data_IF_627795265725
#
_entry.id   IF_627795265725
#
_cell.length_a   1.000
_cell.length_b   1.000
_cell.length_c   1.000
_cell.angle_alpha   90.00
_cell.angle_beta   90.00
_cell.angle_gamma   90.00
#
_symmetry.space_group_name_H-M   'P 1'
#
loop_
_entity.id
_entity.type
_entity.pdbx_description
1 polymer ?
#
# COMPACT_ATOMS: atom_id res chain seq x y z
N UNK A 1 7.28 -7.43 6.27
CA UNK A 1 7.04 -6.61 6.51
C UNK A 1 5.53 -7.29 7.35
N UNK A 2 5.00 -6.91 8.59
CA UNK A 2 4.55 -7.37 9.27
C UNK A 2 3.14 -6.57 9.82
N UNK A 3 2.42 -6.45 9.09
CA UNK A 3 1.22 -5.73 9.26
C UNK A 3 -0.12 -6.11 9.34
N UNK A 4 -1.16 -5.78 10.27
CA UNK A 4 -2.35 -6.49 9.99
C UNK A 4 -3.01 -7.56 9.81
N UNK A 5 -1.68 -8.39 10.68
CA UNK A 5 -1.79 -10.12 10.46
C UNK A 5 -0.90 -10.49 9.03
N UNK A 6 -0.81 -9.67 8.15
CA UNK A 6 -0.23 -9.86 7.27
C UNK A 6 0.49 -9.73 7.28
N UNK A 7 1.62 -10.57 6.57
CA UNK A 7 3.06 -10.23 5.57
C UNK A 7 3.13 -9.79 4.49
N UNK A 8 4.02 -9.10 4.32
CA UNK A 8 4.27 -8.33 2.99
C UNK A 8 5.87 -8.29 2.65
N UNK A 9 5.79 -9.01 1.47
CA UNK A 9 7.15 -9.49 1.05
C UNK A 9 7.73 -8.67 0.15
N UNK A 10 9.21 -8.47 -0.15
CA UNK A 10 9.38 -7.88 -1.64
C UNK A 10 10.21 -6.75 -1.45
N UNK A 11 10.49 -6.21 -2.56
CA UNK A 11 12.01 -5.37 -2.39
C UNK A 11 11.65 -3.88 -2.08
N UNK A 12 12.00 -3.20 -1.54
CA UNK A 12 11.89 -1.73 -1.15
C UNK A 12 11.76 -0.57 -2.39
N UNK A 13 10.87 0.03 -3.09
CA UNK A 13 10.92 0.98 -4.07
C UNK A 13 11.02 2.28 -3.71
N UNK A 14 10.20 2.69 -3.14
CA UNK A 14 10.12 4.18 -2.04
C UNK A 14 9.81 4.18 -0.66
N UNK A 15 10.34 4.97 -0.02
CA UNK A 15 10.07 5.30 1.48
C UNK A 15 9.49 6.74 1.66
N UNK A 16 8.72 7.02 2.20
CA UNK A 16 8.33 8.33 2.40
C UNK A 16 7.97 8.69 4.18
N UNK A 17 6.75 9.49 4.12
CA UNK A 17 6.55 9.46 5.61
C UNK A 17 5.99 9.03 6.28
N UNK A 18 6.28 7.87 6.74
CA UNK A 18 5.59 6.66 8.08
C UNK A 18 4.62 5.92 6.47
N UNK A 19 5.83 5.80 5.74
CA UNK A 19 5.21 4.41 4.69
C UNK A 19 6.27 4.35 3.62
N UNK A 20 5.81 2.26 3.46
CA UNK A 20 6.86 2.28 2.51
C UNK A 20 6.33 1.03 1.08
N UNK A 21 6.51 1.57 -0.01
CA UNK A 21 6.16 0.94 -1.05
C UNK A 21 6.79 -0.25 -1.75
N UNK A 22 6.25 -1.28 -1.17
CA UNK A 22 7.16 -2.66 -1.69
C UNK A 22 7.12 -3.16 -3.16
N UNK A 23 7.42 -3.38 -3.88
CA UNK A 23 7.25 -4.26 -5.06
C UNK A 23 7.26 -5.58 -5.26
N UNK A 24 7.10 -6.53 -5.76
CA UNK A 24 7.23 -7.79 -6.00
C UNK A 24 8.38 -8.71 -6.49
N UNK A 25 8.95 -9.41 -5.87
CA UNK A 25 10.30 -9.97 -6.29
C UNK A 25 10.18 -10.61 -8.04
N UNK A 26 9.31 -10.95 -8.51
CA UNK A 26 9.13 -11.51 -9.31
C UNK A 26 8.30 -10.40 -10.13
N UNK A 27 8.16 -10.65 -11.42
CA UNK A 27 7.57 -9.33 -12.20
C UNK A 27 6.35 -9.63 -12.36
N UNK A 28 5.38 -8.99 -12.54
CA UNK A 28 4.02 -9.28 -12.42
C UNK A 28 3.12 -9.53 -10.73
N UNK A 29 4.40 -9.86 -9.81
CA UNK A 29 3.84 -9.44 -8.37
C UNK A 29 3.41 -8.28 -8.04
N UNK A 30 1.59 -7.95 -7.08
CA UNK A 30 1.30 -6.86 -6.81
C UNK A 30 2.16 -6.02 -6.06
N UNK A 31 2.24 -4.97 -6.00
CA UNK A 31 3.18 -3.93 -5.21
C UNK A 31 2.30 -3.83 -3.97
N UNK A 32 2.98 -3.12 -2.79
CA UNK A 32 2.07 -3.11 -1.57
C UNK A 32 2.52 -2.02 -0.95
N UNK A 33 2.13 -1.10 -0.40
CA UNK A 33 1.60 0.07 -0.02
C UNK A 33 1.48 0.18 1.49
N UNK A 34 2.87 0.01 2.32
CA UNK A 34 2.66 -0.15 3.77
C UNK A 34 2.41 0.90 4.86
N UNK A 35 2.03 1.26 5.40
CA UNK A 35 1.93 2.09 6.73
C UNK A 35 2.38 1.55 7.60
N UNK A 36 3.58 2.43 8.04
CA UNK A 36 4.76 2.06 8.77
C UNK A 36 4.06 2.46 10.28
N UNK A 37 3.00 3.40 10.44
CA UNK A 37 2.34 3.71 11.89
C UNK A 37 1.66 2.64 12.26
N UNK A 38 1.33 1.48 11.40
CA UNK A 38 0.90 0.27 11.90
C UNK A 38 1.36 -0.92 11.72
N UNK A 39 2.67 -0.76 11.36
CA UNK A 39 3.66 -2.03 11.29
C UNK A 39 3.88 -2.78 12.49
N UNK A 40 3.44 -3.87 12.52
CA UNK A 40 4.15 -4.45 14.29
C UNK A 40 5.35 -5.08 14.08
N UNK A 41 5.84 -5.59 13.04
CA UNK A 41 7.47 -6.04 12.55
C UNK A 41 7.94 -6.12 11.60
N UNK A 42 8.93 -5.55 11.46
CA UNK A 42 10.00 -5.18 10.08
C UNK A 42 11.45 -6.32 10.11
N UNK A 43 11.34 -6.82 9.19
CA UNK A 43 12.45 -7.96 9.01
C UNK A 43 12.81 -7.88 8.25
N UNK A 44 14.21 -7.37 7.66
CA UNK A 44 15.33 -6.80 6.92
C UNK A 44 16.16 -7.89 6.79
N UNK A 45 15.98 -8.57 5.30
CA UNK A 45 17.63 -9.44 5.39
C UNK A 45 18.74 -9.04 4.82
N UNK A 46 18.53 -8.00 4.45
CA UNK A 46 19.74 -7.51 3.77
C UNK A 46 19.68 -5.77 3.32
N UNK A 47 20.87 -5.01 3.91
CA UNK A 47 20.78 -3.90 2.94
C UNK A 47 21.40 -3.73 1.51
N UNK A 48 20.86 -4.01 0.20
CA UNK A 48 21.44 -3.84 -1.18
C UNK A 48 22.01 -2.29 -1.16
N UNK A 49 23.68 -2.80 -1.18
CA UNK A 49 24.14 -1.62 -1.60
C UNK A 49 23.79 -1.21 -3.13
N UNK A 50 23.61 0.45 -3.27
CA UNK A 50 23.08 1.20 -4.30
C UNK A 50 21.50 0.47 -4.56
N UNK A 51 20.72 0.63 -3.58
CA UNK A 51 19.36 0.68 -3.53
C UNK A 51 18.70 2.04 -4.46
N UNK A 52 18.13 1.64 -5.19
CA UNK A 52 17.33 2.23 -6.05
C UNK A 52 15.69 3.09 -5.70
N UNK A 53 16.15 2.58 -4.53
CA UNK A 53 14.77 3.09 -3.56
C UNK A 53 14.87 4.71 -4.17
N UNK A 54 13.13 5.12 -3.69
CA UNK A 54 12.87 6.86 -3.84
C UNK A 54 12.95 7.03 -2.79
N UNK A 55 13.77 7.86 -2.25
CA UNK A 55 13.19 8.58 -0.78
C UNK A 55 12.06 9.65 -1.09
N UNK A 56 11.48 10.11 -0.22
CA UNK A 56 10.47 11.02 -0.23
C UNK A 56 9.86 11.45 1.15
N UNK A 57 9.37 12.60 1.18
CA UNK A 57 9.05 13.62 1.89
C UNK A 57 7.60 13.88 1.75
N UNK A 58 6.76 12.84 1.27
CA UNK A 58 5.23 13.21 0.77
C UNK A 58 4.47 12.50 1.66
N UNK A 59 3.43 12.69 2.01
CA UNK A 59 2.40 11.79 3.02
C UNK A 59 2.22 10.53 2.25
N UNK A 60 1.74 9.49 2.87
CA UNK A 60 1.45 8.40 2.07
C UNK A 60 0.24 8.68 1.62
N UNK A 61 -0.95 9.98 1.30
CA UNK A 61 -1.77 10.56 0.68
C UNK A 61 -1.11 10.46 -0.70
N UNK A 62 -0.14 10.62 -1.17
CA UNK A 62 0.50 11.19 -2.69
C UNK A 62 0.95 9.97 -3.24
N UNK A 63 1.20 8.61 -2.61
CA UNK A 63 1.26 7.11 -3.61
C UNK A 63 -0.67 6.09 -3.41
N UNK A 64 -0.96 6.75 -2.65
CA UNK A 64 -2.65 6.36 -2.46
C UNK A 64 -3.07 7.51 -3.59
N UNK A 65 -2.93 8.22 -4.39
CA UNK A 65 -3.64 9.13 -5.41
C UNK A 65 -2.95 8.22 -6.49
N UNK A 66 -1.76 7.89 -6.34
CA UNK A 66 -1.68 6.90 -7.46
C UNK A 66 -2.42 5.88 -7.98
N UNK A 67 -2.34 4.92 -6.95
CA UNK A 67 -3.58 3.74 -7.36
C UNK A 67 -5.10 4.41 -7.82
N UNK A 68 -5.42 5.43 -7.13
CA UNK A 68 -6.39 6.42 -7.79
C UNK A 68 -6.26 6.40 -9.15
N UNK A 69 -5.61 7.21 -9.57
CA UNK A 69 -5.25 7.22 -11.00
C UNK A 69 -5.53 6.84 -12.26
N UNK A 70 -5.09 5.20 -11.85
CA UNK A 70 -5.04 4.10 -12.71
C UNK A 70 -6.41 3.57 -12.26
N UNK A 71 -7.70 3.57 -11.90
CA UNK A 71 -8.54 2.68 -11.67
C UNK A 71 -8.24 1.69 -11.48
N UNK A 72 -7.25 1.00 -10.27
CA UNK A 72 -6.57 0.05 -9.90
C UNK A 72 -7.04 -1.06 -9.02
N UNK A 73 -7.73 -2.20 -9.50
CA UNK A 73 -8.22 -2.70 -8.29
C UNK A 73 -7.35 -3.30 -7.19
N UNK A 74 -7.71 -3.11 -5.71
CA UNK A 74 -6.54 -2.61 -4.63
C UNK A 74 -7.31 -3.63 -3.75
N UNK A 75 -6.79 -4.21 -2.67
CA UNK A 75 -7.39 -5.22 -1.81
C UNK A 75 -6.12 -4.19 -0.63
N UNK A 76 -7.56 -3.36 0.47
CA UNK A 76 -6.91 -2.47 1.40
C UNK A 76 -7.17 -3.52 2.78
N UNK A 77 -6.22 -3.49 3.59
CA UNK A 77 -6.00 -3.98 4.65
C UNK A 77 -6.20 -2.64 6.09
N UNK A 78 -7.06 -2.80 6.99
CA UNK A 78 -7.63 -1.80 7.83
C UNK A 78 -7.34 -2.67 9.17
N UNK A 79 -6.81 -1.71 10.27
CA UNK A 79 -7.23 -1.65 11.40
C UNK A 79 -6.42 -2.84 11.95
N UNK A 80 -6.51 -3.29 13.37
CA UNK A 80 -5.27 -4.41 14.20
C UNK A 80 -5.35 -5.82 13.72
N UNK A 81 -7.27 -6.15 13.11
CA UNK A 81 -7.45 -7.41 13.43
C UNK A 81 -7.40 -8.01 11.79
N UNK A 82 -7.04 -7.65 10.22
CA UNK A 82 -6.37 -7.95 9.50
C UNK A 82 -8.22 -7.73 8.27
N UNK A 83 -8.42 -6.95 8.64
CA UNK A 83 -10.12 -6.36 8.11
C UNK A 83 -9.33 -6.36 6.46
N UNK A 84 -10.14 -6.92 5.58
CA UNK A 84 -9.92 -7.22 4.64
C UNK A 84 -10.88 -6.68 3.60
N UNK A 85 -10.83 -5.30 2.08
CA UNK A 85 -11.52 -4.72 1.59
C UNK A 85 -11.05 -4.90 0.50
N UNK A 86 -11.38 -5.11 -0.90
CA UNK A 86 -11.38 -5.11 -2.14
C UNK A 86 -11.96 -4.00 -2.98
N UNK A 87 -11.42 -3.19 -3.78
CA UNK A 87 -12.02 -2.29 -4.77
C UNK A 87 -11.13 -1.49 -5.66
N UNK A 88 -11.67 -0.64 -5.63
CA UNK A 88 -11.14 0.57 -6.54
C UNK A 88 -10.69 2.12 -5.57
N UNK A 89 -9.57 2.61 -5.69
CA UNK A 89 -9.24 3.83 -4.89
C UNK A 89 -9.84 4.61 -5.85
N UNK A 90 -10.98 5.20 -5.16
CA UNK A 90 -11.93 6.60 -6.05
C UNK A 90 -11.79 7.54 -5.38
N UNK A 91 -11.35 7.81 -4.12
CA UNK A 91 -10.67 9.44 -4.09
C UNK A 91 -9.62 8.95 -2.48
N UNK A 92 -9.04 10.40 -1.99
CA UNK A 92 -7.84 10.48 -1.18
C UNK A 92 -8.23 11.67 -0.62
N UNK A 93 -8.83 11.63 0.80
CA UNK A 93 -8.97 12.84 1.35
C UNK A 93 -8.02 13.44 2.09
N UNK A 94 -8.13 14.54 3.00
CA UNK A 94 -7.09 14.44 3.99
C UNK A 94 -6.78 13.85 4.91
N UNK A 95 -7.53 12.79 5.14
CA UNK A 95 -7.57 11.69 6.48
C UNK A 95 -8.62 10.76 6.50
N UNK A 96 -8.92 10.69 4.86
CA UNK A 96 -9.70 9.47 4.68
C UNK A 96 -9.36 8.86 3.60
N UNK A 97 -9.40 7.62 3.06
CA UNK A 97 -9.60 6.89 1.64
C UNK A 97 -11.04 6.28 1.16
N UNK A 98 -11.28 6.40 0.19
CA UNK A 98 -12.76 5.97 -0.66
C UNK A 98 -12.23 4.91 -1.32
N UNK A 99 -13.10 4.13 -0.93
CA UNK A 99 -12.69 2.70 -1.42
C UNK A 99 -14.54 2.00 -2.61
N UNK A 100 -13.90 2.38 -3.65
CA UNK A 100 -15.35 1.87 -4.26
C UNK A 100 -15.47 0.44 -4.65
N UNK A 101 -16.79 -0.11 -4.66
CA UNK A 101 -16.88 -1.78 -4.44
C UNK A 101 -18.54 -1.70 -5.34
N UNK A 102 -18.25 -2.04 -6.18
CA UNK A 102 -19.46 -1.94 -7.03
C UNK A 102 -19.93 -0.91 -6.75
N UNK A 103 -21.39 -0.82 -6.84
CA UNK A 103 -22.59 0.66 -6.28
C UNK A 103 -22.11 0.62 -4.26
N UNK A 104 -21.50 0.07 -4.13
CA UNK A 104 -20.83 0.39 -2.24
C UNK A 104 -19.97 1.13 -2.55
N UNK A 105 -19.72 2.15 -1.40
CA UNK A 105 -18.68 3.16 -1.31
C UNK A 105 -18.10 2.97 0.17
N UNK A 106 -16.59 2.31 0.48
CA UNK A 106 -16.62 2.32 1.64
C UNK A 106 -15.73 3.82 1.95
N UNK A 107 -15.39 4.09 3.02
CA UNK A 107 -14.74 5.05 3.71
C UNK A 107 -13.59 4.63 4.65
N UNK A 108 -12.20 4.55 4.44
CA UNK A 108 -11.69 3.96 4.99
C UNK A 108 -10.61 5.52 6.33
N UNK A 109 -10.73 5.78 7.37
CA UNK A 109 -9.65 6.37 7.78
C UNK A 109 -8.36 6.36 7.59
N UNK A 110 -7.28 7.28 7.91
CA UNK A 110 -6.22 6.86 7.12
C UNK A 110 -5.32 6.55 8.18
N UNK A 111 -5.70 6.83 9.49
CA UNK A 111 -5.35 6.17 10.94
C UNK A 111 -5.50 4.70 11.01
N UNK A 112 -6.75 4.14 10.38
CA UNK A 112 -6.86 2.63 10.55
C UNK A 112 -6.21 2.12 8.94
N UNK A 113 -5.71 2.83 8.11
CA UNK A 113 -5.08 2.40 7.04
C UNK A 113 -4.13 1.45 7.78
N UNK A 114 -3.84 0.11 7.06
CA UNK A 114 -2.52 -0.35 7.10
C UNK A 114 -1.68 -1.04 5.66
N UNK A 115 -2.35 -1.35 5.17
CA UNK A 115 -2.09 -1.45 3.63
C UNK A 115 -2.72 -1.55 2.48
N UNK A 116 -2.13 -1.19 1.14
CA UNK A 116 -3.28 -1.40 0.38
C UNK A 116 -2.05 -1.99 -0.75
N UNK A 117 -2.80 -2.81 -1.24
CA UNK A 117 -1.76 -4.08 -2.68
C UNK A 117 -2.41 -3.98 -3.50
N UNK A 118 -1.66 -3.72 -4.63
CA UNK A 118 -2.32 -3.58 -6.24
C UNK A 118 -2.44 -4.63 -6.79
N UNK A 119 -3.82 -4.95 -6.57
CA UNK A 119 -3.89 -6.10 -7.65
C UNK A 119 -4.40 -6.47 -8.61
N UNK A 120 -4.26 -5.25 -9.73
CA UNK A 120 -4.43 -5.14 -11.40
C UNK A 120 -2.77 -5.44 -11.44
N UNK A 121 -3.01 -6.91 -12.36
CA UNK A 121 -2.31 -7.75 -12.98
C UNK A 121 -0.65 -6.63 -13.62
N UNK A 122 0.30 -6.81 -13.40
CA UNK A 122 1.25 -5.20 -13.68
C UNK A 122 1.14 -5.10 -15.16
N UNK A 123 0.99 -3.63 -15.18
CA UNK A 123 0.97 -2.95 -16.63
C UNK A 123 2.67 -3.14 -16.98
N UNK A 124 3.49 -4.04 -16.38
CA UNK A 124 4.55 -4.06 -17.02
C UNK A 124 4.38 -5.04 -18.30
N UNK A 125 4.26 -3.88 -19.08
CA UNK A 125 3.93 -4.44 -20.64
C UNK A 125 5.58 -3.51 -21.34
#
# INVERSE_FOLDING_TARGET
>A
VHVARTWFDGIIDAVGQQWVLLRGRVPGAPRALVNLARVDHLRMRRVAHGSDAVISRLSIRSPLRRFGEGRRECRVFCGSDGQVLEGMVDAVGADYLQIRRGAAVDLVPLHALAAVQDLTPGDSV
#
